data_IF_880491055881
#
_entry.id   IF_880491055881
#
_cell.length_a   1.000
_cell.length_b   1.000
_cell.length_c   1.000
_cell.angle_alpha   90.00
_cell.angle_beta   90.00
_cell.angle_gamma   90.00
#
_symmetry.space_group_name_H-M   'P 1'
#
loop_
_entity.id
_entity.type
_entity.pdbx_description
1 polymer ?
#
# COMPACT_ATOMS: atom_id res chain seq x y z
N UNK A 1 16.58 -21.80 14.60
CA UNK A 1 15.04 -21.64 14.48
C UNK A 1 14.82 -20.95 15.78
N UNK A 2 14.10 -19.54 15.34
CA UNK A 2 13.32 -19.44 14.62
C UNK A 2 11.61 -19.02 16.00
N UNK A 3 12.07 -19.23 16.96
CA UNK A 3 11.50 -19.12 18.10
C UNK A 3 10.30 -17.68 17.86
N UNK A 4 10.05 -17.09 16.91
CA UNK A 4 9.19 -15.99 16.59
C UNK A 4 7.63 -16.31 16.00
N UNK A 5 7.96 -17.48 15.08
CA UNK A 5 6.94 -17.80 14.00
C UNK A 5 6.83 -19.61 14.27
N UNK A 6 6.46 -19.87 15.40
CA UNK A 6 6.53 -21.34 15.89
C UNK A 6 4.86 -21.98 14.18
N UNK A 7 4.79 -21.40 13.17
CA UNK A 7 3.51 -21.93 12.41
C UNK A 7 4.28 -22.08 10.97
N UNK A 8 3.48 -22.77 10.33
CA UNK A 8 3.95 -23.61 8.92
C UNK A 8 2.61 -22.78 8.16
N UNK A 9 3.72 -22.33 7.34
CA UNK A 9 3.36 -21.48 5.63
C UNK A 9 3.37 -22.71 4.59
N UNK A 10 2.30 -22.80 3.63
CA UNK A 10 2.28 -22.86 2.65
C UNK A 10 2.03 -22.04 1.22
N UNK A 11 2.68 -22.36 0.34
CA UNK A 11 2.26 -21.63 -0.79
C UNK A 11 1.82 -22.11 -1.77
N UNK A 12 0.97 -21.81 -2.64
CA UNK A 12 0.41 -22.20 -3.99
C UNK A 12 -0.39 -21.55 -5.22
N UNK A 13 0.78 -21.73 -6.03
CA UNK A 13 0.12 -20.87 -7.27
C UNK A 13 -0.71 -21.45 -7.85
N UNK A 14 -1.63 -20.26 -7.74
CA UNK A 14 -2.86 -20.57 -8.60
C UNK A 14 -2.63 -20.14 -10.46
N UNK A 15 -3.12 -21.27 -10.89
CA UNK A 15 -3.28 -21.28 -12.22
C UNK A 15 -3.86 -19.76 -13.08
N UNK A 16 -3.75 -18.91 -13.99
CA UNK A 16 -4.22 -18.08 -14.57
C UNK A 16 -6.03 -18.42 -15.15
N UNK A 17 -5.97 -19.96 -15.69
CA UNK A 17 -6.77 -20.50 -15.90
C UNK A 17 -7.36 -21.26 -14.69
N UNK A 18 -7.24 -21.15 -14.12
CA UNK A 18 -8.37 -21.54 -12.68
C UNK A 18 -9.54 -21.24 -12.82
N UNK A 19 -10.62 -21.92 -12.61
CA UNK A 19 -12.12 -21.70 -12.40
C UNK A 19 -12.09 -21.65 -11.25
N UNK A 20 -11.60 -22.31 -10.40
CA UNK A 20 -11.91 -22.60 -8.80
C UNK A 20 -10.95 -22.63 -8.14
N UNK A 21 -10.41 -22.04 -6.83
CA UNK A 21 -9.82 -22.50 -5.69
C UNK A 21 -10.69 -22.18 -3.80
N UNK A 22 -10.08 -23.38 -3.94
CA UNK A 22 -10.49 -23.67 -2.08
C UNK A 22 -9.69 -24.04 -1.57
N UNK A 23 -10.24 -23.65 -0.30
CA UNK A 23 -9.20 -24.39 0.83
C UNK A 23 -9.86 -25.68 1.56
N UNK A 24 -9.31 -26.72 0.73
CA UNK A 24 -10.26 -28.21 1.49
C UNK A 24 -10.13 -28.07 2.66
N UNK A 25 -11.19 -28.53 3.44
CA UNK A 25 -11.13 -29.17 4.89
C UNK A 25 -10.07 -30.34 5.22
N UNK A 26 -8.97 -30.29 5.53
CA UNK A 26 -8.49 -31.16 6.32
C UNK A 26 -8.65 -31.55 7.63
N UNK A 27 -7.78 -32.83 8.13
CA UNK A 27 -7.85 -33.10 9.52
C UNK A 27 -7.41 -32.27 10.59
N UNK A 28 -6.88 -30.98 9.89
CA UNK A 28 -6.50 -30.19 10.66
C UNK A 28 -6.96 -29.27 11.16
N UNK A 29 -7.55 -28.91 12.63
CA UNK A 29 -8.02 -28.11 13.40
C UNK A 29 -7.14 -26.84 13.25
N UNK A 30 -7.70 -25.83 12.44
CA UNK A 30 -6.58 -24.28 12.12
C UNK A 30 -7.86 -23.55 12.46
N UNK A 31 -7.58 -22.11 13.05
CA UNK A 31 -8.45 -20.70 12.91
C UNK A 31 -8.67 -20.77 11.58
N UNK A 32 -9.92 -19.85 10.66
CA UNK A 32 -10.04 -19.65 9.72
C UNK A 32 -9.92 -18.31 9.47
N UNK A 33 -9.01 -17.75 8.72
CA UNK A 33 -8.95 -16.49 8.65
C UNK A 33 -9.65 -16.37 7.44
N UNK A 34 -10.58 -16.60 7.08
CA UNK A 34 -11.25 -15.87 5.80
C UNK A 34 -10.94 -16.26 4.21
N UNK A 35 -11.83 -16.36 3.34
CA UNK A 35 -13.08 -16.27 3.42
C UNK A 35 -13.85 -17.91 4.76
N UNK A 36 -14.67 -17.58 5.32
CA UNK A 36 -15.24 -18.94 5.75
C UNK A 36 -16.08 -19.78 5.36
N UNK A 37 -15.89 -20.09 4.22
CA UNK A 37 -16.59 -20.67 3.32
C UNK A 37 -15.06 -21.58 2.07
N UNK A 38 -14.05 -20.70 2.92
CA UNK A 38 -12.75 -21.37 2.08
C UNK A 38 -12.37 -20.82 0.57
N UNK A 39 -13.64 -20.45 -0.14
CA UNK A 39 -13.71 -20.25 -1.63
C UNK A 39 -12.78 -18.94 -1.54
N UNK A 40 -11.60 -19.00 -2.01
CA UNK A 40 -10.38 -18.24 -2.41
C UNK A 40 -11.14 -17.02 -3.27
N UNK A 41 -11.39 -15.88 -3.49
CA UNK A 41 -11.16 -15.14 -4.96
C UNK A 41 -10.58 -15.59 -5.85
N UNK A 42 -10.92 -15.39 -6.73
CA UNK A 42 -9.71 -15.74 -8.27
C UNK A 42 -10.11 -14.07 -8.88
N UNK A 43 -9.11 -14.37 -9.80
CA UNK A 43 -9.00 -12.75 -11.12
C UNK A 43 -10.31 -13.64 -11.84
N UNK A 44 -10.99 -12.41 -12.24
CA UNK A 44 -12.29 -12.35 -12.75
C UNK A 44 -11.77 -12.02 -14.76
N UNK A 45 -10.36 -11.83 -14.49
CA UNK A 45 -9.85 -11.24 -15.82
C UNK A 45 -8.88 -12.32 -16.64
N UNK A 46 -9.09 -11.82 -17.91
CA UNK A 46 -8.10 -13.01 -18.78
C UNK A 46 -6.72 -12.27 -19.20
N UNK A 47 -5.76 -12.81 -19.83
CA UNK A 47 -4.75 -11.88 -20.64
C UNK A 47 -5.09 -11.21 -21.82
N UNK A 48 -6.56 -11.08 -22.31
CA UNK A 48 -7.32 -9.97 -22.85
C UNK A 48 -8.17 -8.76 -22.79
N UNK A 49 -8.59 -9.19 -21.24
CA UNK A 49 -9.38 -8.75 -20.43
C UNK A 49 -8.75 -7.54 -19.42
N UNK A 50 -9.12 -6.84 -18.12
CA UNK A 50 -8.48 -6.05 -16.91
C UNK A 50 -9.27 -6.28 -16.04
N UNK A 51 -8.43 -6.11 -14.44
CA UNK A 51 -9.37 -5.66 -13.51
C UNK A 51 -9.97 -3.70 -14.01
N UNK A 52 -11.87 -4.05 -13.69
CA UNK A 52 -12.56 -3.43 -14.03
C UNK A 52 -12.17 -2.21 -12.50
N UNK A 53 -12.27 -3.31 -11.46
CA UNK A 53 -12.81 -1.54 -9.69
C UNK A 53 -11.10 -2.25 -9.32
N UNK A 54 -10.93 -1.13 -9.08
CA UNK A 54 -9.32 -1.46 -7.88
C UNK A 54 -9.66 -0.38 -6.89
N UNK A 55 -9.64 -1.61 -5.78
CA UNK A 55 -9.67 -0.86 -4.13
C UNK A 55 -7.74 -0.55 -3.85
N UNK A 56 -7.93 0.84 -3.38
CA UNK A 56 -6.16 0.84 -3.00
C UNK A 56 -6.39 1.72 -1.69
N UNK A 57 -6.00 1.01 -0.66
CA UNK A 57 -5.68 1.13 0.81
C UNK A 57 -4.58 0.74 1.11
N UNK A 58 -3.76 1.52 1.95
CA UNK A 58 -2.71 1.60 3.01
C UNK A 58 -2.51 1.82 4.33
N UNK A 59 -1.53 1.52 4.63
CA UNK A 59 -1.51 2.57 6.39
C UNK A 59 -2.33 1.95 7.21
N UNK A 60 -2.77 0.78 7.69
CA UNK A 60 -3.66 0.39 8.03
C UNK A 60 -3.59 -0.55 9.19
N UNK A 61 -2.59 -0.87 10.09
CA UNK A 61 -2.39 -1.85 10.89
C UNK A 61 -2.97 -0.52 12.84
N UNK A 62 -2.90 -1.01 13.15
CA UNK A 62 -3.38 -0.70 14.75
C UNK A 62 -2.30 0.32 15.51
N UNK A 63 -1.76 1.48 15.85
CA UNK A 63 -0.77 2.01 16.11
C UNK A 63 -0.69 2.23 17.61
N UNK A 64 0.28 1.20 17.96
CA UNK A 64 0.37 0.46 19.36
C UNK A 64 1.87 0.93 19.88
N UNK A 65 2.62 2.26 19.73
CA UNK A 65 4.31 2.66 19.39
C UNK A 65 4.75 2.58 21.12
N UNK A 66 6.26 1.95 21.14
CA UNK A 66 7.03 1.88 22.29
C UNK A 66 6.95 3.21 23.22
N UNK A 67 6.43 3.91 22.34
CA UNK A 67 6.95 5.64 23.25
C UNK A 67 5.38 6.40 22.84
N UNK A 68 4.68 6.99 23.51
CA UNK A 68 3.75 7.85 23.46
C UNK A 68 2.17 7.20 23.69
N UNK A 69 1.20 8.02 23.49
CA UNK A 69 0.07 7.42 23.31
C UNK A 69 -0.57 6.00 22.32
N UNK A 70 -1.03 4.36 22.99
CA UNK A 70 -1.26 3.83 21.72
C UNK A 70 -2.89 4.51 21.59
N UNK A 71 -3.35 3.30 20.31
CA UNK A 71 -4.45 3.67 19.95
C UNK A 71 -5.17 3.05 20.22
N UNK A 72 -6.68 3.58 20.07
CA UNK A 72 -8.04 2.57 20.68
C UNK A 72 -8.08 1.75 19.65
N UNK A 73 -7.45 0.57 19.65
CA UNK A 73 -7.93 -0.28 19.03
C UNK A 73 -8.97 -1.03 18.56
N UNK A 74 -9.32 -1.46 19.80
CA UNK A 74 -11.12 -1.67 19.96
C UNK A 74 -12.02 -0.85 19.45
N UNK A 75 -11.84 0.41 19.26
CA UNK A 75 -12.90 1.50 18.74
C UNK A 75 -12.67 1.48 17.37
N UNK A 76 -13.37 0.44 16.50
CA UNK A 76 -12.90 1.23 14.81
C UNK A 76 -13.92 2.03 14.43
N UNK A 77 -14.81 2.84 15.48
CA UNK A 77 -15.32 4.09 14.71
C UNK A 77 -14.35 4.99 14.74
N UNK A 78 -13.77 5.96 15.64
CA UNK A 78 -12.62 7.28 16.04
C UNK A 78 -11.53 6.77 16.58
N UNK A 79 -11.18 5.53 17.08
CA UNK A 79 -9.82 4.70 17.40
C UNK A 79 -9.44 4.48 15.86
N UNK A 80 -9.20 2.98 15.47
CA UNK A 80 -8.28 2.52 14.51
C UNK A 80 -9.83 1.97 13.32
N UNK A 81 -9.85 2.93 12.28
CA UNK A 81 -11.17 2.89 11.27
C UNK A 81 -10.75 1.81 10.23
N UNK A 82 -9.66 1.06 10.50
CA UNK A 82 -9.35 0.10 9.54
C UNK A 82 -10.33 -1.12 8.90
N UNK A 83 -11.06 -1.56 9.99
CA UNK A 83 -12.58 -2.70 9.87
C UNK A 83 -13.22 -1.77 9.41
N UNK A 84 -13.73 -0.76 9.37
CA UNK A 84 -14.53 -0.16 8.45
C UNK A 84 -14.76 0.49 6.95
N UNK A 85 -13.18 0.79 7.08
CA UNK A 85 -13.03 1.53 5.52
C UNK A 85 -12.61 -0.28 5.04
N UNK A 86 -11.97 -1.32 5.19
CA UNK A 86 -11.91 -2.61 4.39
C UNK A 86 -13.34 -2.72 3.98
N UNK A 87 -14.55 -3.20 4.79
CA UNK A 87 -16.09 -3.09 4.85
C UNK A 87 -16.45 -2.15 3.56
N UNK A 88 -16.34 -1.15 3.71
CA UNK A 88 -16.76 0.21 2.83
C UNK A 88 -16.09 -0.50 1.65
N UNK A 89 -15.03 -0.28 1.24
CA UNK A 89 -14.52 -0.73 0.17
C UNK A 89 -14.71 -2.24 -0.57
N UNK A 90 -14.87 -3.03 0.60
CA UNK A 90 -15.61 -4.65 -0.30
C UNK A 90 -17.19 -4.24 -0.65
N UNK A 91 -17.98 -3.52 0.21
CA UNK A 91 -18.93 -3.09 0.22
C UNK A 91 -19.54 -2.30 -1.32
N UNK A 92 -18.70 -1.12 -1.49
CA UNK A 92 -19.07 -0.79 -2.26
C UNK A 92 -18.62 -0.48 -3.78
N UNK A 93 -16.82 -0.08 -3.82
CA UNK A 93 -16.61 -0.62 -4.44
C UNK A 93 -16.42 -2.12 -5.07
N UNK A 94 -16.78 -2.89 -4.61
CA UNK A 94 -16.86 -4.68 -4.91
C UNK A 94 -15.87 -4.77 -6.02
N UNK A 95 -14.46 -4.43 -5.14
CA UNK A 95 -13.08 -4.64 -6.37
C UNK A 95 -12.71 -6.25 -6.50
N UNK A 96 -12.53 -5.90 -8.32
CA UNK A 96 -12.05 -7.07 -9.02
C UNK A 96 -10.58 -7.53 -8.51
N UNK A 97 -10.37 -6.35 -7.80
CA UNK A 97 -8.33 -6.37 -7.63
C UNK A 97 -8.41 -5.17 -6.21
N UNK A 98 -7.54 -5.53 -5.28
CA UNK A 98 -7.30 -4.96 -4.05
C UNK A 98 -5.64 -4.76 -3.97
N UNK A 99 -5.38 -3.05 -4.04
CA UNK A 99 -3.80 -2.73 -3.84
C UNK A 99 -3.60 -2.37 -2.83
N UNK A 100 -3.07 -2.99 -1.77
CA UNK A 100 -2.48 -2.39 -0.39
C UNK A 100 -0.82 -2.03 -0.48
N UNK A 101 -0.88 -0.49 -0.09
CA UNK A 101 0.17 0.22 -0.22
C UNK A 101 1.28 -0.05 1.39
N UNK A 102 1.52 -0.85 1.59
CA UNK A 102 2.40 -1.53 2.58
C UNK A 102 2.02 -0.38 3.97
N UNK A 103 2.60 -1.07 4.93
CA UNK A 103 2.41 -0.41 6.57
C UNK A 103 1.32 -1.35 7.07
N UNK A 104 1.65 -2.46 7.24
CA UNK A 104 0.23 -3.35 7.96
C UNK A 104 0.29 -3.77 9.42
N UNK A 105 1.64 -3.72 9.96
CA UNK A 105 2.19 -4.12 11.09
C UNK A 105 2.83 -2.63 12.03
N UNK A 106 1.40 -2.09 13.14
CA UNK A 106 1.59 -1.24 13.71
C UNK A 106 1.67 -1.37 15.24
N UNK A 107 1.56 -2.70 15.72
CA UNK A 107 1.90 -3.47 17.17
C UNK A 107 2.84 -3.26 17.41
N UNK A 108 3.50 -2.38 17.86
CA UNK A 108 5.00 -2.05 18.26
C UNK A 108 5.46 -2.46 19.62
N UNK A 109 4.27 -2.45 20.85
CA UNK A 109 4.37 -2.49 21.57
C UNK A 109 2.72 -3.43 22.62
N UNK A 110 2.24 -4.11 21.88
CA UNK A 110 1.08 -5.06 22.15
C UNK A 110 0.89 -5.27 23.74
N UNK A 111 1.63 -4.89 24.93
CA UNK A 111 0.93 -4.59 26.29
C UNK A 111 0.58 -3.34 26.50
N UNK A 112 0.17 -2.37 26.05
CA UNK A 112 -0.49 -1.44 25.43
C UNK A 112 -1.60 -1.40 24.86
N UNK A 113 -1.66 -2.43 24.16
CA UNK A 113 -3.21 -2.48 23.54
C UNK A 113 -4.42 -2.58 24.25
N UNK A 114 -5.61 -2.25 24.14
CA UNK A 114 -7.05 -2.43 24.69
C UNK A 114 -8.13 -3.11 24.14
N UNK A 115 -7.23 -3.74 22.97
CA UNK A 115 -8.80 -5.31 22.48
C UNK A 115 -7.67 -6.44 22.84
N UNK A 116 -6.66 -6.53 23.60
CA UNK A 116 -5.69 -8.04 24.32
C UNK A 116 -7.08 -8.93 24.05
N UNK A 117 -8.44 -9.29 24.81
CA UNK A 117 -9.42 -10.31 24.48
C UNK A 117 -9.84 -10.67 23.28
N UNK A 118 -9.72 -9.47 22.35
CA UNK A 118 -10.51 -10.25 21.16
C UNK A 118 -8.75 -10.86 20.57
N UNK A 119 -7.96 -10.56 20.85
CA UNK A 119 -6.50 -10.90 20.19
C UNK A 119 -5.59 -11.67 20.91
N UNK A 120 -6.19 -12.80 21.86
CA UNK A 120 -5.18 -13.91 22.45
C UNK A 120 -3.90 -13.88 21.50
N UNK A 121 -2.95 -14.13 22.45
CA UNK A 121 -1.35 -14.37 21.77
C UNK A 121 -0.72 -13.17 21.14
N UNK A 122 -1.55 -11.52 21.17
CA UNK A 122 -0.88 -10.79 20.89
C UNK A 122 -0.83 -9.58 21.89
N UNK A 123 -0.10 -9.66 22.84
CA UNK A 123 -0.87 -9.28 24.25
C UNK A 123 0.79 -8.91 24.94
N UNK A 124 1.88 -9.08 24.87
CA UNK A 124 2.95 -8.53 25.24
C UNK A 124 3.83 -8.51 24.20
N UNK A 125 4.97 -7.59 24.73
CA UNK A 125 5.78 -6.54 23.63
C UNK A 125 6.52 -7.83 22.87
N UNK A 126 6.94 -9.34 23.61
CA UNK A 126 7.68 -10.24 23.22
C UNK A 126 6.64 -11.19 21.58
N UNK A 127 5.60 -10.53 22.02
CA UNK A 127 4.13 -11.60 21.04
C UNK A 127 4.52 -10.92 19.70
N UNK A 128 4.98 -9.30 19.77
CA UNK A 128 5.08 -8.25 18.73
C UNK A 128 5.18 -9.08 16.95
N UNK A 129 4.87 -8.56 16.29
CA UNK A 129 4.97 -9.56 14.25
C UNK A 129 4.90 -10.64 14.80
N UNK A 130 4.71 -11.55 15.99
CA UNK A 130 4.08 -12.52 16.00
C UNK A 130 2.67 -12.57 14.83
N UNK A 131 2.13 -14.26 14.54
CA UNK A 131 1.32 -14.52 14.26
C UNK A 131 0.20 -13.50 14.18
N UNK A 132 -0.06 -13.99 15.62
CA UNK A 132 -1.44 -13.68 16.72
C UNK A 132 -1.41 -11.71 16.15
N UNK A 133 -0.38 -11.20 16.03
CA UNK A 133 -0.50 -9.65 15.72
C UNK A 133 -0.47 -9.33 14.78
N UNK A 134 0.08 -10.26 13.83
CA UNK A 134 -0.22 -10.40 12.42
C UNK A 134 -1.91 -10.42 11.83
N UNK A 135 -2.40 -11.28 12.40
CA UNK A 135 -3.84 -11.84 12.29
C UNK A 135 -4.62 -10.15 13.16
N UNK A 136 -4.04 -9.73 14.23
CA UNK A 136 -4.76 -8.79 14.76
C UNK A 136 -4.87 -7.56 14.06
N UNK A 137 -3.49 -6.99 13.53
CA UNK A 137 -3.39 -5.59 12.85
C UNK A 137 -3.95 -5.81 11.03
N UNK A 138 -3.60 -6.97 9.97
CA UNK A 138 -4.08 -7.17 9.21
C UNK A 138 -5.22 -8.15 8.63
N UNK A 139 -5.07 -9.54 8.95
CA UNK A 139 -5.89 -10.63 7.98
C UNK A 139 -7.70 -10.61 8.66
N UNK A 140 -7.13 -9.77 9.75
CA UNK A 140 -8.96 -10.00 10.66
C UNK A 140 -9.43 -8.74 10.43
N UNK A 141 -8.79 -7.47 10.01
CA UNK A 141 -9.33 -6.13 10.12
C UNK A 141 -9.43 -5.92 8.37
N UNK A 142 -9.00 -6.71 7.72
CA UNK A 142 -8.81 -6.36 6.22
C UNK A 142 -9.68 -7.39 5.65
N UNK A 143 -10.27 -8.51 6.63
CA UNK A 143 -10.93 -9.92 5.98
C UNK A 143 -11.92 -9.62 4.77
N UNK A 144 -13.16 -8.89 4.69
CA UNK A 144 -14.03 -8.11 3.60
C UNK A 144 -13.07 -7.86 2.09
N UNK A 145 -11.74 -7.61 2.40
CA UNK A 145 -10.98 -6.96 0.88
C UNK A 145 -10.62 -8.75 0.03
N UNK A 146 -9.70 -9.44 1.07
CA UNK A 146 -9.35 -10.86 0.58
C UNK A 146 -10.65 -11.79 0.54
N UNK A 147 -11.62 -11.74 1.38
CA UNK A 147 -12.99 -12.16 0.77
C UNK A 147 -13.74 -12.12 -0.74
N UNK A 148 -13.30 -10.65 -1.12
CA UNK A 148 -13.70 -9.96 -2.38
C UNK A 148 -13.39 -10.45 -3.57
N UNK A 149 -11.90 -10.15 -3.38
CA UNK A 149 -10.67 -9.85 -4.58
C UNK A 149 -9.38 -10.46 -4.11
N UNK A 150 -8.08 -11.02 -4.99
CA UNK A 150 -7.40 -10.88 -4.86
C UNK A 150 -6.41 -9.92 -4.53
N UNK A 151 -5.51 -9.88 -3.61
CA UNK A 151 -4.92 -8.43 -3.06
C UNK A 151 -3.12 -8.22 -3.48
N UNK A 152 -3.02 -7.24 -4.22
CA UNK A 152 -1.37 -6.94 -4.23
C UNK A 152 -0.97 -6.06 -2.95
N UNK A 153 -0.32 -6.74 -2.95
CA UNK A 153 0.44 -6.04 -1.71
C UNK A 153 2.04 -5.32 -1.59
N UNK A 154 2.79 -4.13 -1.50
CA UNK A 154 4.13 -3.73 -1.12
C UNK A 154 4.51 -3.39 0.68
N UNK A 155 5.63 -3.51 0.93
CA UNK A 155 6.35 -3.48 2.29
C UNK A 155 6.33 -2.49 2.25
N UNK A 156 6.12 -1.76 3.47
CA UNK A 156 6.26 -0.52 3.88
C UNK A 156 7.30 -0.34 4.44
N UNK A 157 7.67 0.99 5.49
CA UNK A 157 8.75 0.84 6.52
C UNK A 157 8.54 0.30 7.60
N UNK A 158 7.09 -0.03 8.32
CA UNK A 158 6.84 -0.60 9.72
C UNK A 158 7.10 -2.29 9.44
N UNK A 159 7.36 -2.37 8.06
CA UNK A 159 7.99 -3.48 7.91
C UNK A 159 9.16 -3.59 7.54
N UNK A 160 9.99 -2.90 7.76
CA UNK A 160 11.36 -3.02 7.39
C UNK A 160 12.22 -4.26 8.48
N UNK A 161 13.60 -4.07 7.63
CA UNK A 161 14.31 -5.06 8.36
C UNK A 161 14.84 -4.39 9.55
N UNK A 162 14.71 -4.93 10.90
CA UNK A 162 15.31 -5.10 12.41
C UNK A 162 16.95 -4.70 12.03
N UNK A 163 17.71 -4.51 12.83
CA UNK A 163 19.41 -4.37 13.34
C UNK A 163 19.82 -6.32 12.50
N UNK A 164 18.88 -6.76 13.56
CA UNK A 164 19.34 -8.10 13.51
C UNK A 164 19.30 -8.91 11.78
N UNK A 165 18.36 -8.72 11.01
CA UNK A 165 18.08 -8.73 9.70
C UNK A 165 17.09 -10.29 10.48
N UNK A 166 16.64 -10.52 11.20
CA UNK A 166 15.52 -11.54 11.45
C UNK A 166 14.59 -11.18 12.38
N UNK A 167 13.24 -11.68 12.23
CA UNK A 167 12.34 -11.72 13.20
C UNK A 167 11.50 -9.96 12.59
N UNK A 168 10.85 -9.73 13.72
CA UNK A 168 9.93 -8.70 14.03
C UNK A 168 9.54 -8.38 13.11
N UNK A 169 8.47 -7.13 12.26
CA UNK A 169 7.60 -6.63 10.96
C UNK A 169 8.14 -7.29 10.18
N UNK A 170 9.39 -7.26 9.54
CA UNK A 170 9.91 -7.60 8.30
C UNK A 170 10.59 -8.83 8.07
N UNK A 171 10.66 -9.74 9.49
CA UNK A 171 10.91 -10.91 9.75
C UNK A 171 9.13 -11.43 9.32
N UNK A 172 8.17 -10.63 9.78
CA UNK A 172 6.76 -10.99 9.79
C UNK A 172 6.42 -10.95 8.26
N UNK A 173 6.72 -9.91 7.46
CA UNK A 173 6.42 -9.79 6.14
C UNK A 173 6.95 -10.76 5.45
N UNK A 174 8.38 -10.91 5.23
CA UNK A 174 8.82 -12.40 4.40
C UNK A 174 8.33 -13.85 4.96
N UNK A 175 7.60 -13.92 6.01
CA UNK A 175 6.91 -15.15 6.38
C UNK A 175 5.75 -15.09 5.94
N UNK A 176 5.26 -14.15 5.72
CA UNK A 176 3.59 -14.58 5.60
C UNK A 176 3.07 -13.52 4.51
N UNK A 177 3.35 -12.37 3.96
CA UNK A 177 3.26 -11.63 2.92
C UNK A 177 3.99 -11.14 1.72
N UNK A 178 5.03 -11.85 2.10
CA UNK A 178 6.01 -11.41 0.78
C UNK A 178 5.79 -11.84 -0.68
N UNK A 179 6.04 -11.87 -1.64
CA UNK A 179 6.04 -12.79 -2.80
C UNK A 179 6.79 -13.89 -2.97
N UNK A 180 7.84 -13.64 -1.80
CA UNK A 180 9.32 -14.63 -1.70
C UNK A 180 9.43 -14.98 -0.51
N UNK A 181 8.34 -16.29 -0.25
CA UNK A 181 8.52 -16.18 1.30
C UNK A 181 10.04 -17.09 2.15
N UNK A 182 9.95 -16.30 3.30
CA UNK A 182 11.25 -17.34 3.79
C UNK A 182 10.77 -17.87 5.21
N UNK A 183 11.50 -19.24 5.47
CA UNK A 183 10.72 -19.91 6.84
C UNK A 183 11.94 -19.41 7.83
N UNK A 184 12.76 -18.94 7.73
CA UNK A 184 13.74 -18.82 8.64
C UNK A 184 14.24 -17.53 9.48
N UNK A 185 12.68 -16.78 9.47
CA UNK A 185 12.56 -15.09 9.45
C UNK A 185 13.58 -14.20 9.45
N UNK A 186 13.98 -14.45 8.29
CA UNK A 186 15.59 -13.29 7.81
C UNK A 186 14.42 -12.48 6.99
N UNK A 187 15.36 -11.12 6.98
CA UNK A 187 14.31 -10.50 6.14
C UNK A 187 15.30 -9.95 5.15
N UNK A 188 15.65 -8.91 4.36
CA UNK A 188 16.35 -8.12 3.32
C UNK A 188 15.67 -6.84 2.84
N UNK A 189 17.06 -6.04 3.10
CA UNK A 189 16.71 -4.72 2.80
C UNK A 189 15.89 -4.08 1.49
N UNK A 190 16.11 -4.60 0.55
CA UNK A 190 15.62 -4.06 -0.92
C UNK A 190 15.24 -5.78 -1.67
N UNK A 191 13.46 -5.34 -1.70
CA UNK A 191 13.20 -6.84 -2.69
C UNK A 191 13.72 -6.36 -3.82
N UNK A 192 13.45 -7.26 -5.38
CA UNK A 192 13.10 -7.11 -6.33
C UNK A 192 12.13 -6.29 -6.50
N UNK A 193 12.27 -5.40 -7.99
CA UNK A 193 10.87 -5.13 -8.21
C UNK A 193 9.75 -6.10 -8.85
N UNK A 194 8.86 -6.95 -7.98
CA UNK A 194 7.57 -7.01 -8.63
C UNK A 194 6.65 -7.45 -9.89
N UNK A 195 6.76 -7.54 -11.06
CA UNK A 195 5.76 -7.47 -11.85
C UNK A 195 4.47 -8.24 -12.11
N UNK A 196 3.47 -7.51 -11.69
CA UNK A 196 1.99 -9.09 -11.59
C UNK A 196 1.38 -8.59 -12.82
N UNK A 197 0.89 -9.66 -13.15
CA UNK A 197 0.04 -10.02 -14.65
C UNK A 197 -1.22 -9.65 -14.18
N UNK A 198 -2.10 -8.94 -14.30
CA UNK A 198 -3.28 -8.67 -14.24
C UNK A 198 -4.18 -7.98 -15.67
N UNK A 199 -3.54 -9.10 -17.15
CA UNK A 199 -4.40 -9.00 -17.55
C UNK A 199 -3.52 -7.44 -18.84
N UNK A 200 -4.46 -6.95 -19.39
CA UNK A 200 -4.17 -6.23 -20.41
C UNK A 200 -3.77 -4.40 -19.37
N UNK A 201 -4.28 -4.63 -17.93
CA UNK A 201 -3.64 -3.69 -16.85
C UNK A 201 -2.75 -4.26 -15.63
N UNK A 202 -1.46 -3.96 -15.91
CA UNK A 202 -0.49 -5.06 -14.85
C UNK A 202 0.10 -3.92 -14.33
N UNK A 203 0.51 -4.65 -12.74
CA UNK A 203 0.97 -3.90 -11.85
C UNK A 203 2.36 -4.55 -11.79
N UNK A 204 3.28 -3.15 -11.04
CA UNK A 204 4.61 -3.35 -10.72
C UNK A 204 4.70 -2.89 -9.25
N UNK A 205 5.34 -3.65 -8.28
CA UNK A 205 5.47 -3.35 -6.91
C UNK A 205 6.78 -2.58 -6.99
N UNK A 206 7.23 -1.67 -6.12
CA UNK A 206 8.74 -0.91 -6.06
C UNK A 206 8.72 -1.04 -4.57
N UNK A 207 9.48 -1.95 -3.40
CA UNK A 207 9.93 -1.68 -2.69
C UNK A 207 11.02 -0.60 -1.88
N UNK A 208 9.59 0.30 -1.38
CA UNK A 208 10.50 1.75 -0.77
C UNK A 208 10.48 1.61 0.31
N UNK A 209 10.05 0.97 1.38
CA UNK A 209 10.32 0.48 2.89
C UNK A 209 11.64 1.34 2.73
N UNK A 210 12.63 1.29 2.68
CA UNK A 210 13.76 2.25 3.10
C UNK A 210 14.37 2.69 2.11
N UNK A 211 13.67 3.35 1.35
CA UNK A 211 14.38 4.44 0.48
C UNK A 211 14.75 5.56 1.25
N UNK A 212 14.30 6.46 1.62
CA UNK A 212 14.60 7.46 2.95
C UNK A 212 13.71 7.25 4.07
N UNK A 213 14.63 6.39 5.22
CA UNK A 213 14.81 5.51 6.44
C UNK A 213 14.33 6.58 7.67
N UNK A 214 14.48 7.71 7.32
CA UNK A 214 14.59 8.99 8.13
C UNK A 214 13.84 10.19 8.11
N UNK A 215 12.89 9.70 6.67
CA UNK A 215 12.31 10.72 5.90
C UNK A 215 12.47 12.54 6.53
N UNK A 216 14.23 12.13 5.66
CA UNK A 216 15.23 13.56 6.02
C UNK A 216 15.23 14.34 4.77
N UNK A 217 14.36 13.70 3.58
CA UNK A 217 14.69 14.48 1.90
C UNK A 217 16.36 13.89 1.60
N UNK A 218 16.40 12.54 2.27
CA UNK A 218 18.34 12.25 1.85
C UNK A 218 18.22 11.53 0.42
N UNK A 219 19.28 11.63 -0.10
CA UNK A 219 18.92 11.38 -1.38
C UNK A 219 20.24 9.89 -1.60
N UNK A 220 20.65 9.33 -0.77
CA UNK A 220 21.56 8.43 -0.45
C UNK A 220 21.39 6.65 -1.53
N UNK A 221 20.14 6.84 -1.31
CA UNK A 221 19.66 5.25 -1.52
C UNK A 221 19.06 5.64 -4.04
N UNK A 222 19.47 6.62 -4.39
CA UNK A 222 19.01 7.12 -5.70
C UNK A 222 19.33 5.78 -6.55
N UNK A 223 20.75 6.07 -6.52
CA UNK A 223 21.06 4.57 -7.47
C UNK A 223 20.31 3.20 -7.37
N UNK A 224 20.09 3.08 -6.22
CA UNK A 224 19.22 1.79 -5.94
C UNK A 224 17.95 1.74 -6.58
N UNK A 225 17.51 2.95 -6.12
CA UNK A 225 15.94 3.26 -6.52
C UNK A 225 15.92 3.40 -8.15
N UNK A 226 17.11 4.10 -8.71
CA UNK A 226 17.29 3.94 -10.40
C UNK A 226 17.36 2.67 -10.87
N UNK A 227 17.60 1.40 -10.32
CA UNK A 227 17.74 0.08 -11.30
C UNK A 227 16.22 -0.33 -10.47
N UNK A 228 15.41 -0.18 -9.56
CA UNK A 228 14.15 -0.59 -9.30
C UNK A 228 13.36 0.22 -10.48
N UNK A 229 13.55 1.17 -10.86
CA UNK A 229 12.42 1.92 -11.83
C UNK A 229 12.61 1.94 -13.20
N UNK A 230 14.27 1.01 -13.59
CA UNK A 230 14.54 0.48 -14.85
C UNK A 230 14.06 -0.84 -14.74
N UNK A 231 14.07 -1.71 -13.70
CA UNK A 231 13.38 -2.74 -13.77
C UNK A 231 11.61 -2.35 -14.21
N UNK A 232 11.23 -1.26 -13.61
CA UNK A 232 9.69 -1.24 -13.81
C UNK A 232 9.77 -0.85 -15.78
N UNK A 233 10.60 0.50 -15.63
CA UNK A 233 10.52 0.62 -17.18
C UNK A 233 10.49 -0.52 -18.42
N UNK A 234 11.55 -2.04 -17.77
CA UNK A 234 11.59 -3.04 -18.71
C UNK A 234 10.67 -4.05 -18.84
N UNK A 235 9.68 -4.08 -17.36
CA UNK A 235 8.82 -4.85 -17.18
C UNK A 235 7.29 -3.86 -17.99
N UNK A 236 7.29 -2.91 -18.15
CA UNK A 236 6.13 -2.14 -18.92
C UNK A 236 6.44 -1.75 -20.65
N UNK A 237 8.42 -2.56 -20.90
CA UNK A 237 8.57 -2.74 -22.56
C UNK A 237 8.34 -4.07 -23.17
N UNK A 238 7.80 -4.96 -22.18
CA UNK A 238 7.60 -6.25 -22.76
C UNK A 238 6.38 -6.45 -23.16
N UNK A 239 5.35 -5.33 -22.77
CA UNK A 239 3.89 -5.36 -23.78
C UNK A 239 3.28 -4.13 -23.54
N UNK A 240 4.42 -3.33 -24.41
CA UNK A 240 3.92 -2.25 -24.82
C UNK A 240 2.55 -1.56 -25.13
N UNK A 241 1.68 -3.07 -25.14
CA UNK A 241 0.32 -2.38 -25.96
C UNK A 241 -0.49 -2.54 -24.82
N UNK A 242 0.03 -2.86 -22.92
CA UNK A 242 -0.82 -2.85 -21.90
C UNK A 242 -0.61 -1.60 -21.37
N UNK A 243 -1.66 -1.25 -20.48
CA UNK A 243 -1.07 -0.17 -19.15
C UNK A 243 -0.38 -1.00 -17.79
N UNK A 244 -0.34 0.19 -17.35
CA UNK A 244 0.52 -0.33 -16.02
C UNK A 244 0.76 0.61 -15.10
N UNK A 245 -0.02 0.22 -14.21
CA UNK A 245 0.41 1.09 -12.73
C UNK A 245 2.03 0.73 -11.69
N UNK A 246 2.39 1.30 -11.27
CA UNK A 246 3.47 1.40 -10.65
C UNK A 246 2.47 1.56 -8.73
N UNK A 247 2.79 0.75 -7.91
CA UNK A 247 2.63 0.62 -6.62
C UNK A 247 4.34 0.77 -5.90
N UNK A 248 3.80 1.26 -4.47
CA UNK A 248 4.83 1.26 -3.92
C UNK A 248 4.56 1.77 -2.47
N UNK A 249 5.55 1.98 -1.15
CA UNK A 249 5.07 2.53 0.20
C UNK A 249 5.19 4.08 0.31
N UNK A 250 6.24 4.41 -0.12
CA UNK A 250 6.71 6.03 0.03
C UNK A 250 6.11 6.61 -1.23
N UNK A 251 5.69 7.25 -1.15
CA UNK A 251 4.84 8.32 -2.09
C UNK A 251 6.16 9.05 -3.14
N UNK A 252 6.01 8.82 -4.82
CA UNK A 252 7.23 9.46 -5.52
C UNK A 252 7.23 10.56 -5.25
N UNK A 253 6.04 11.35 -5.67
CA UNK A 253 5.50 12.71 -5.49
C UNK A 253 5.03 13.45 -5.11
N UNK A 254 4.68 12.64 -4.07
CA UNK A 254 3.47 13.50 -3.08
C UNK A 254 3.78 14.96 -2.59
N UNK A 255 3.25 16.06 -2.80
CA UNK A 255 3.42 17.11 -2.17
C UNK A 255 3.13 17.33 -0.60
N UNK A 256 4.14 17.58 0.41
CA UNK A 256 4.32 18.02 1.63
C UNK A 256 3.80 19.37 2.09
N UNK A 257 4.20 20.50 1.27
CA UNK A 257 3.78 21.84 1.52
C UNK A 257 3.47 22.62 0.03
N UNK A 258 3.00 23.55 -0.11
CA UNK A 258 3.20 24.43 -1.25
C UNK A 258 3.40 25.81 -0.48
N UNK A 259 3.80 26.99 -1.32
CA UNK A 259 4.40 28.46 -0.75
C UNK A 259 4.69 29.22 -1.95
N UNK A 260 4.62 30.55 -1.74
CA UNK A 260 4.37 32.02 -2.28
C UNK A 260 6.53 32.03 -2.65
N UNK A 261 7.30 31.69 -2.21
CA UNK A 261 8.37 31.46 -2.52
C UNK A 261 9.39 30.50 -2.65
N UNK A 262 10.19 30.43 -3.79
CA UNK A 262 11.28 29.44 -4.20
C UNK A 262 11.82 28.75 -3.37
N UNK A 263 11.94 27.32 -3.04
CA UNK A 263 11.23 26.27 -4.14
C UNK A 263 9.84 26.68 -3.30
N UNK A 264 8.62 26.69 -4.26
CA UNK A 264 6.98 26.86 -3.91
C UNK A 264 6.39 25.81 -4.02
N UNK A 265 7.32 24.45 -4.44
CA UNK A 265 6.70 22.92 -3.77
C UNK A 265 7.46 21.88 -3.47
N UNK A 266 6.99 21.47 -1.88
CA UNK A 266 8.18 20.20 -1.31
C UNK A 266 7.51 18.80 -1.13
N UNK A 267 7.94 18.25 -1.62
CA UNK A 267 7.44 16.84 -1.90
C UNK A 267 8.38 15.89 -0.82
N UNK A 268 7.28 14.68 -0.66
CA UNK A 268 8.06 13.83 0.19
C UNK A 268 9.19 13.01 0.57
N UNK A 269 9.90 12.33 -0.55
CA UNK A 269 10.71 11.50 -0.87
C UNK A 269 11.29 11.62 -2.33
N UNK A 270 12.46 12.33 -2.07
CA UNK A 270 13.24 12.98 -2.78
C UNK A 270 14.06 12.36 -3.80
N UNK A 271 14.60 11.03 -2.41
CA UNK A 271 15.16 9.85 -3.28
C UNK A 271 14.38 9.46 -4.27
N UNK A 272 13.05 9.05 -4.22
CA UNK A 272 12.34 8.41 -5.80
C UNK A 272 12.23 9.41 -6.86
N UNK A 273 11.88 10.58 -6.71
CA UNK A 273 11.70 11.78 -7.76
C UNK A 273 13.42 11.42 -8.61
N UNK A 274 14.13 11.72 -7.51
CA UNK A 274 15.36 11.49 -8.18
C UNK A 274 16.02 10.40 -8.84
N UNK A 275 15.80 9.17 -8.49
CA UNK A 275 15.35 7.81 -8.84
C UNK A 275 15.20 7.83 -10.33
N UNK A 276 13.69 8.32 -10.69
CA UNK A 276 13.35 8.32 -12.12
C UNK A 276 13.69 9.10 -12.66
N UNK A 277 14.17 10.48 -12.43
CA UNK A 277 14.77 11.13 -13.43
C UNK A 277 16.49 10.60 -13.64
N UNK A 278 17.18 9.58 -12.86
CA UNK A 278 17.56 9.15 -13.08
C UNK A 278 18.20 7.68 -13.97
N UNK A 279 16.79 7.27 -14.33
CA UNK A 279 16.64 6.07 -15.13
C UNK A 279 16.98 6.18 -16.45
N UNK A 280 17.58 5.75 -17.03
CA UNK A 280 17.53 5.50 -18.47
C UNK A 280 16.75 6.12 -19.47
N UNK A 281 15.10 6.58 -19.68
CA UNK A 281 14.63 7.42 -20.45
C UNK A 281 14.31 8.46 -19.50
N UNK A 282 15.14 8.92 -18.09
CA UNK A 282 14.91 10.06 -17.43
C UNK A 282 13.07 10.16 -16.90
N UNK A 283 12.69 9.42 -17.43
CA UNK A 283 10.82 8.97 -16.61
C UNK A 283 10.38 7.47 -16.94
N UNK A 284 9.52 7.77 -16.30
CA UNK A 284 8.29 5.96 -16.37
C UNK A 284 7.88 5.84 -17.78
N UNK A 285 7.74 4.98 -18.37
CA UNK A 285 7.48 4.57 -19.61
C UNK A 285 6.29 5.07 -19.93
N UNK A 286 5.82 5.60 -20.78
CA UNK A 286 4.58 6.13 -21.33
C UNK A 286 3.49 5.25 -20.87
N UNK A 287 3.52 4.16 -21.16
CA UNK A 287 2.67 2.96 -20.36
C UNK A 287 2.31 2.58 -19.07
N UNK A 288 3.27 3.37 -18.32
CA UNK A 288 2.65 3.41 -16.50
C UNK A 288 1.81 4.46 -16.44
N UNK A 289 0.43 4.54 -15.94
CA UNK A 289 -0.64 5.37 -16.20
C UNK A 289 -0.84 5.85 -14.66
N UNK A 290 -0.03 5.01 -13.81
CA UNK A 290 -0.32 5.74 -12.53
C UNK A 290 0.57 5.02 -11.29
N UNK A 291 1.21 5.85 -10.36
CA UNK A 291 1.52 5.51 -9.51
C UNK A 291 0.89 5.40 -7.77
N UNK A 292 0.41 4.54 -7.30
CA UNK A 292 -0.56 4.08 -6.21
C UNK A 292 0.85 4.38 -4.45
N UNK A 293 0.49 4.42 -4.08
CA UNK A 293 1.68 4.96 -2.57
C UNK A 293 0.60 5.52 -1.38
N UNK A 294 1.58 5.05 0.05
CA UNK A 294 0.75 5.22 0.90
C UNK A 294 2.11 6.17 1.66
N UNK A 295 2.28 5.83 3.00
CA UNK A 295 3.64 6.18 3.95
C UNK A 295 2.51 7.46 5.08
N UNK A 296 2.41 8.38 4.01
CA UNK A 296 2.05 10.06 4.69
C UNK A 296 0.50 9.53 5.15
N UNK A 297 -0.12 9.82 5.99
CA UNK A 297 -1.00 9.44 6.19
C UNK A 297 -2.33 10.04 5.80
N UNK A 298 -2.78 10.59 4.69
CA UNK A 298 -3.43 11.81 3.85
C UNK A 298 -3.78 10.51 2.78
N UNK A 299 -4.61 11.23 2.22
CA UNK A 299 -5.72 11.02 0.63
C UNK A 299 -4.83 12.18 -0.15
N UNK A 300 -4.04 11.99 -0.96
CA UNK A 300 -3.65 13.00 -2.42
C UNK A 300 -3.93 12.72 -3.22
N UNK A 301 -4.91 13.09 -4.76
CA UNK A 301 -4.08 12.58 -6.40
C UNK A 301 -3.69 13.90 -6.94
N UNK A 302 -2.44 13.85 -7.26
CA UNK A 302 -2.16 14.53 -8.28
C UNK A 302 -1.90 14.09 -9.56
N UNK A 303 -1.94 15.17 -10.36
CA UNK A 303 -1.62 14.95 -12.12
C UNK A 303 -0.53 15.97 -12.54
N UNK A 304 -0.12 15.81 -13.78
CA UNK A 304 1.22 16.88 -13.76
C UNK A 304 0.94 17.52 -15.88
N UNK A 305 1.34 18.46 -15.85
CA UNK A 305 1.29 19.06 -17.23
C UNK A 305 2.80 18.74 -18.11
N UNK A 306 3.46 17.54 -17.24
CA UNK A 306 4.42 16.67 -17.81
C UNK A 306 3.78 15.31 -18.48
N UNK A 307 4.97 14.70 -19.35
CA UNK A 307 4.76 13.13 -19.45
C UNK A 307 4.56 12.47 -18.12
N UNK A 308 4.86 12.69 -16.84
CA UNK A 308 4.74 11.89 -15.83
C UNK A 308 3.02 11.39 -15.25
N UNK A 309 2.88 10.11 -15.21
CA UNK A 309 2.04 9.51 -15.09
C UNK A 309 1.25 10.30 -13.34
N UNK A 310 -0.07 10.30 -13.17
CA UNK A 310 -0.42 10.78 -12.09
C UNK A 310 -0.28 9.92 -10.84
N UNK A 311 0.16 10.60 -9.44
CA UNK A 311 0.31 9.87 -8.07
C UNK A 311 -1.10 9.97 -7.39
N UNK A 312 -1.09 8.53 -6.81
CA UNK A 312 -2.25 8.65 -5.75
C UNK A 312 -1.65 7.91 -4.54
N UNK A 313 -1.99 8.77 -3.46
CA UNK A 313 -1.58 8.84 -2.26
C UNK A 313 -2.61 7.84 -0.94
N UNK A 314 -2.38 7.15 -0.74
CA UNK A 314 -3.87 6.26 0.53
C UNK A 314 -3.03 6.04 1.17
N UNK A 315 -2.58 6.90 1.88
CA UNK A 315 -2.40 6.28 3.63
C UNK A 315 -2.99 6.50 4.87
N UNK A 316 -4.31 6.80 4.79
CA UNK A 316 -5.40 7.55 5.73
C UNK A 316 -6.14 6.25 6.42
N UNK A 317 -5.83 5.13 6.42
CA UNK A 317 -6.55 3.90 6.65
C UNK A 317 -6.58 3.46 7.91
N UNK A 318 -5.50 3.31 8.97
CA UNK A 318 -5.33 3.27 9.64
C UNK A 318 -4.90 3.97 11.25
N UNK A 319 -3.92 4.93 10.90
CA UNK A 319 -3.36 5.54 12.07
C UNK A 319 -3.81 7.50 11.90
N UNK A 320 -2.71 8.05 12.62
CA UNK A 320 -3.58 9.56 13.11
C UNK A 320 -2.76 10.35 11.72
N UNK A 321 -3.60 11.07 11.47
CA UNK A 321 -3.88 11.73 9.94
C UNK A 321 -2.99 12.56 9.91
N UNK A 322 -1.83 12.64 9.04
CA UNK A 322 -1.03 13.74 8.44
C UNK A 322 -1.59 15.19 8.46
N UNK A 323 -1.10 16.18 8.74
CA UNK A 323 -1.71 17.41 8.11
C UNK A 323 -1.75 17.44 6.10
N UNK A 324 -3.00 17.88 5.62
CA UNK A 324 -2.28 18.15 4.24
C UNK A 324 -1.46 19.47 4.14
N UNK A 325 -1.37 19.49 2.47
CA UNK A 325 -0.63 20.92 2.24
C UNK A 325 -0.75 21.81 2.71
N UNK A 326 -0.31 22.90 3.23
CA UNK A 326 -0.29 23.98 3.76
C UNK A 326 -0.86 25.36 2.76
N UNK A 327 -2.20 25.19 2.44
CA UNK A 327 -2.69 25.52 1.43
C UNK A 327 -3.06 27.27 2.02
N UNK A 328 -2.37 27.40 3.24
CA UNK A 328 -2.57 29.05 3.52
C UNK A 328 -2.03 30.25 2.40
N UNK A 329 -0.97 29.77 1.82
CA UNK A 329 -0.93 30.56 0.78
C UNK A 329 -1.83 30.28 -0.75
N UNK A 330 -2.36 29.84 -0.78
CA UNK A 330 -3.53 29.95 -1.68
C UNK A 330 -4.26 30.40 -2.42
N UNK A 331 -4.20 31.34 -3.53
CA UNK A 331 -4.27 32.42 -4.20
C UNK A 331 -6.03 32.74 -4.29
N UNK A 332 -6.60 31.84 -3.79
CA UNK A 332 -8.02 31.06 -4.15
C UNK A 332 -8.23 30.86 -5.94
N UNK A 333 -7.03 30.27 -6.42
CA UNK A 333 -7.42 29.52 -8.11
C UNK A 333 -8.37 28.19 -7.76
N UNK A 334 -9.31 27.99 -8.70
CA UNK A 334 -9.89 27.26 -8.85
C UNK A 334 -9.69 25.79 -9.03
N UNK A 335 -9.29 24.57 -8.12
CA UNK A 335 -8.50 23.63 -8.41
C UNK A 335 -10.21 22.74 -8.81
N UNK A 336 -9.96 21.90 -9.93
CA UNK A 336 -10.62 21.12 -10.61
C UNK A 336 -9.93 19.77 -10.84
N UNK A 337 -10.34 18.74 -10.13
CA UNK A 337 -9.81 16.86 -10.23
C UNK A 337 -10.94 16.88 -11.43
N UNK A 338 -10.33 16.69 -12.59
CA UNK A 338 -10.85 16.34 -13.49
C UNK A 338 -9.77 14.66 -14.35
N UNK A 339 -10.14 13.92 -14.61
CA UNK A 339 -9.25 12.72 -15.20
C UNK A 339 -9.48 13.06 -15.85
N UNK A 340 -8.07 12.53 -16.91
CA UNK A 340 -8.18 12.32 -18.49
C UNK A 340 -7.55 11.28 -19.19
N UNK A 341 -8.12 11.03 -20.31
CA UNK A 341 -7.74 10.06 -21.06
C UNK A 341 -6.63 10.06 -21.62
N UNK A 342 -5.44 9.61 -22.38
CA UNK A 342 -4.25 9.30 -22.39
C UNK A 342 -4.10 9.97 -23.93
N UNK A 343 -5.39 11.05 -24.68
CA UNK A 343 -5.72 11.80 -25.19
C UNK A 343 -5.78 13.33 -24.65
N UNK A 344 -5.54 13.18 -23.66
CA UNK A 344 -5.82 14.70 -22.42
C UNK A 344 -7.58 15.02 -22.52
N UNK A 345 -8.31 13.99 -23.28
CA UNK A 345 -9.76 14.32 -22.66
C UNK A 345 -10.07 13.92 -21.41
N UNK A 346 -11.27 14.84 -20.88
CA UNK A 346 -11.79 15.07 -19.55
C UNK A 346 -12.68 13.38 -19.54
N UNK A 347 -12.88 12.83 -18.49
CA UNK A 347 -13.47 11.42 -18.59
C UNK A 347 -13.98 11.45 -17.24
N UNK A 348 -15.45 11.48 -17.47
CA UNK A 348 -16.23 11.51 -16.04
C UNK A 348 -16.74 12.82 -15.77
N UNK A 349 -16.91 12.91 -14.38
CA UNK A 349 -17.13 14.49 -13.25
C UNK A 349 -15.85 15.41 -12.95
N UNK A 350 -16.08 16.65 -13.51
CA UNK A 350 -15.05 17.61 -12.56
C UNK A 350 -15.52 17.81 -11.51
N UNK A 351 -14.48 17.66 -10.61
CA UNK A 351 -14.92 17.88 -9.12
C UNK A 351 -14.09 19.60 -8.44
N UNK A 352 -14.57 20.06 -8.41
CA UNK A 352 -14.02 20.95 -7.64
C UNK A 352 -13.65 21.15 -6.12
N UNK A 353 -12.46 21.63 -5.87
CA UNK A 353 -12.15 21.73 -4.58
C UNK A 353 -13.33 22.62 -3.68
N UNK A 354 -13.51 22.95 -2.77
CA UNK A 354 -14.14 23.64 -1.96
C UNK A 354 -13.54 24.61 -1.56
N UNK A 355 -13.60 26.17 -1.60
CA UNK A 355 -12.81 27.13 -1.06
C UNK A 355 -12.83 27.07 0.40
N UNK A 356 -13.66 26.46 0.97
CA UNK A 356 -13.36 26.49 2.42
C UNK A 356 -11.92 25.99 2.84
N UNK A 357 -11.25 26.70 3.68
CA UNK A 357 -9.89 26.71 3.97
C UNK A 357 -9.77 25.64 5.52
N UNK A 358 -11.25 26.19 6.26
CA UNK A 358 -11.34 24.91 7.81
C UNK A 358 -11.29 23.23 6.95
N UNK A 359 -12.10 23.17 6.02
CA UNK A 359 -12.64 22.10 5.34
C UNK A 359 -12.64 21.67 4.02
N UNK A 360 -11.22 21.69 2.97
CA UNK A 360 -11.43 21.48 1.94
C UNK A 360 -11.57 19.74 1.68
N UNK A 361 -12.59 19.72 0.79
CA UNK A 361 -13.31 18.86 0.17
C UNK A 361 -13.56 18.84 -1.30
N UNK A 362 -13.23 17.61 -2.32
CA UNK A 362 -13.73 18.20 -3.45
C UNK A 362 -15.27 17.84 -3.44
N UNK A 363 -15.93 18.66 -4.40
CA UNK A 363 -17.39 18.03 -5.25
C UNK A 363 -17.49 18.12 -6.65
N UNK A 364 -18.33 16.51 -6.93
CA UNK A 364 -18.11 16.23 -8.14
C UNK A 364 -19.53 16.51 -8.79
N UNK A 365 -19.01 17.64 -10.29
CA UNK A 365 -20.50 17.92 -10.57
C UNK A 365 -20.82 17.52 -12.13
#
# INVERSE_FOLDING_TARGET
MGSQFPTTVCELAVPLAASNAVLEQSSVQAAVVHPAHRQLPLPDWTSATRPRRVAVIGDTGCEVPVTGPARNCANHQTGWPFPRFAASAAAVTRPDLVVHVGDHLYREDPAKENDKAANPGCTTAADRAGWDCVVADFFRPAEPLPATAPVALTRGNHEDRNAAQQGGAGGAWFRYLADVLRSDGRCITYSPTAPIRAGTLNLVSVDSSFADPGDTGSTAQTAVFTRRFDAVNRAAQQHPANDYFVFTHKSVWMVKAAGTLPPNVEWATHVLDAAVAATGPHQLADNVRLVLSGHIHLYQMLDFDTPRPPQLTVGSSGGPLDNGPDDTADDGGTWNLTFHDASGAVRGQTCALTTSTAKKSFVCH
#
